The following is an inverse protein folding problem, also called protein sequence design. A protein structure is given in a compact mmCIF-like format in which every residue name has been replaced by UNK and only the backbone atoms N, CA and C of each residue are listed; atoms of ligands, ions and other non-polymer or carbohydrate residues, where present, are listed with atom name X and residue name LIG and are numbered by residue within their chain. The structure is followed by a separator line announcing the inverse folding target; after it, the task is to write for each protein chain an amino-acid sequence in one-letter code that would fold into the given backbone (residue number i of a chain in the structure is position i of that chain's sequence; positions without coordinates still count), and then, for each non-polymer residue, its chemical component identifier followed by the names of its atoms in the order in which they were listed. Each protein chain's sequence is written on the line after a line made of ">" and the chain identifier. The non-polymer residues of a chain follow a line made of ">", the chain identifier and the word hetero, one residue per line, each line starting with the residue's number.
data_IF_972462092037
#
_entry.id   IF_972462092037
#
_cell.length_a   1.000
_cell.length_b   1.000
_cell.length_c   1.000
_cell.angle_alpha   90.00
_cell.angle_beta   90.00
_cell.angle_gamma   90.00
#
_symmetry.space_group_name_H-M   'P 1'
#
loop_
_entity.id
_entity.type
_entity.pdbx_description
1 polymer ?
#
# COMPACT_ATOMS: atom_id res chain seq x y z
N UNK A 1 2.64 -12.88 1.21
CA UNK A 1 3.61 -12.21 1.43
C UNK A 1 4.33 -11.01 1.05
N UNK A 2 3.55 -10.11 0.30
CA UNK A 2 4.31 -8.84 -0.59
C UNK A 2 3.77 -7.72 0.82
N UNK A 3 3.00 -8.16 1.87
CA UNK A 3 2.81 -6.59 2.65
C UNK A 3 3.72 -7.21 4.03
N UNK A 4 4.09 -8.16 4.29
CA UNK A 4 5.66 -8.18 5.31
C UNK A 4 6.68 -7.83 5.15
N UNK A 5 6.65 -7.45 3.15
CA UNK A 5 8.35 -7.19 2.61
C UNK A 5 7.86 -5.33 2.65
N UNK A 6 6.94 -4.78 2.58
CA UNK A 6 6.77 -3.00 3.10
C UNK A 6 7.53 -2.67 4.66
N UNK A 7 6.42 -3.13 5.16
CA UNK A 7 6.85 -2.91 6.48
C UNK A 7 8.03 -3.59 7.08
N UNK A 8 8.53 -4.25 6.30
CA UNK A 8 10.23 -4.55 6.96
C UNK A 8 11.36 -3.87 6.17
N UNK A 9 10.84 -3.38 4.74
CA UNK A 9 11.69 -2.11 4.02
C UNK A 9 12.06 -1.07 4.54
N UNK A 10 10.41 -0.48 5.27
CA UNK A 10 10.25 0.77 6.02
C UNK A 10 11.33 0.68 6.88
N UNK A 11 11.08 -0.29 7.95
CA UNK A 11 12.01 -0.39 8.81
C UNK A 11 14.10 -0.67 8.36
N UNK A 12 13.99 -0.99 7.40
CA UNK A 12 15.25 -0.95 6.99
C UNK A 12 15.89 0.73 6.69
N UNK A 13 14.64 1.55 5.86
CA UNK A 13 15.31 2.46 6.07
C UNK A 13 15.29 3.41 7.48
N UNK A 14 14.62 3.16 8.10
CA UNK A 14 14.35 3.92 9.77
C UNK A 14 15.86 3.67 10.01
N UNK A 15 16.30 2.34 9.94
CA UNK A 15 17.37 1.76 10.78
C UNK A 15 19.08 2.15 9.85
N UNK A 16 18.89 2.66 8.28
CA UNK A 16 19.72 3.23 7.37
C UNK A 16 20.09 4.49 8.05
N UNK A 17 18.61 5.44 8.34
CA UNK A 17 19.06 6.86 8.80
C UNK A 17 19.63 6.81 9.78
N UNK A 18 19.55 5.89 11.17
CA UNK A 18 19.79 5.73 12.83
C UNK A 18 21.36 5.42 12.33
N UNK A 19 21.91 4.88 11.39
CA UNK A 19 23.44 4.75 10.95
C UNK A 19 24.43 5.58 10.51
N UNK A 20 23.43 6.74 9.45
CA UNK A 20 23.87 7.75 8.83
C UNK A 20 24.00 8.50 10.23
N UNK A 21 22.91 9.54 10.87
CA UNK A 21 23.17 9.87 11.77
C UNK A 21 24.34 9.80 12.99
N UNK A 22 24.72 8.98 13.58
CA UNK A 22 25.58 7.95 14.07
C UNK A 22 26.92 8.22 13.69
N UNK A 23 27.03 7.98 12.27
CA UNK A 23 28.48 7.80 11.52
C UNK A 23 28.79 9.25 11.66
N UNK A 24 27.98 10.11 11.29
CA UNK A 24 27.76 11.73 11.02
C UNK A 24 28.10 12.64 12.32
N UNK A 25 27.71 12.01 13.55
CA UNK A 25 28.03 12.73 14.94
C UNK A 25 29.51 11.88 14.87
N UNK A 26 29.66 10.69 14.77
CA UNK A 26 31.09 10.15 15.15
C UNK A 26 32.43 10.64 14.26
N UNK A 27 31.85 10.78 12.97
CA UNK A 27 32.81 11.81 12.14
C UNK A 27 33.22 13.21 12.51
N UNK A 28 31.94 13.75 13.16
CA UNK A 28 32.81 15.61 13.84
C UNK A 28 33.08 15.38 14.76
N UNK A 29 32.97 14.19 15.62
CA UNK A 29 33.86 14.04 16.96
C UNK A 29 35.49 13.95 16.21
N UNK A 30 35.68 12.60 15.41
CA UNK A 30 37.08 12.51 15.26
C UNK A 30 37.38 14.10 15.14
N UNK A 31 37.11 14.69 13.39
CA UNK A 31 37.83 16.29 13.34
C UNK A 31 38.01 16.65 14.91
N UNK A 32 36.28 17.19 15.43
CA UNK A 32 37.04 18.24 16.73
C UNK A 32 37.84 17.81 17.64
N UNK A 33 38.09 16.48 17.96
CA UNK A 33 39.03 16.03 18.59
C UNK A 33 41.12 15.74 18.50
N UNK A 34 40.72 16.20 16.79
CA UNK A 34 41.52 15.80 16.09
C UNK A 34 42.33 17.36 16.16
N UNK A 35 41.68 18.19 15.70
CA UNK A 35 41.80 19.60 15.94
C UNK A 35 42.03 20.06 17.35
N UNK A 36 41.54 19.64 17.93
CA UNK A 36 42.05 19.67 19.82
C UNK A 36 43.65 19.81 19.91
N UNK A 37 44.17 21.32 20.51
CA UNK A 37 45.46 21.73 20.65
C UNK A 37 46.12 20.53 21.40
N UNK A 38 45.04 19.97 22.45
CA UNK A 38 46.11 19.07 23.76
C UNK A 38 46.16 17.62 22.71
N UNK A 39 45.43 17.27 21.78
CA UNK A 39 45.32 16.11 20.90
C UNK A 39 47.17 15.11 21.24
N UNK A 40 47.75 15.53 21.07
CA UNK A 40 49.02 14.86 21.01
C UNK A 40 50.04 15.15 22.38
N UNK A 41 48.97 15.46 23.43
CA UNK A 41 49.31 15.59 24.94
C UNK A 41 48.48 14.86 25.94
N UNK A 42 47.38 14.19 25.18
CA UNK A 42 46.46 13.74 26.18
C UNK A 42 46.03 12.18 25.93
N UNK A 43 45.90 11.45 26.35
CA UNK A 43 45.76 10.11 26.35
C UNK A 43 44.27 9.57 26.06
N UNK A 44 43.17 10.50 26.64
CA UNK A 44 41.82 10.16 26.86
C UNK A 44 41.71 10.90 25.98
N UNK A 45 41.63 11.99 25.08
CA UNK A 45 41.49 12.17 23.98
C UNK A 45 41.93 11.33 22.28
N UNK A 46 42.85 10.93 22.47
CA UNK A 46 43.49 9.90 21.71
C UNK A 46 42.84 8.93 21.64
N UNK A 47 42.43 8.05 22.88
CA UNK A 47 41.29 7.11 22.96
C UNK A 47 39.80 7.26 22.28
N UNK A 48 39.53 8.75 22.83
CA UNK A 48 38.49 8.60 22.51
C UNK A 48 37.95 8.91 20.85
N UNK A 49 38.70 9.57 20.34
CA UNK A 49 39.22 9.36 18.73
C UNK A 49 39.11 8.40 18.33
N UNK A 50 39.59 7.35 18.74
CA UNK A 50 39.67 5.88 18.18
C UNK A 50 38.44 5.36 18.46
N UNK A 51 37.73 5.23 19.45
CA UNK A 51 36.36 5.02 19.75
C UNK A 51 35.57 5.50 18.67
N UNK A 52 35.42 6.95 18.52
CA UNK A 52 34.75 7.24 17.52
C UNK A 52 35.11 7.10 16.20
N UNK A 53 36.54 6.85 15.74
CA UNK A 53 36.62 6.38 13.94
C UNK A 53 36.19 4.66 14.27
N UNK A 54 36.64 3.77 15.35
CA UNK A 54 35.67 2.35 14.96
C UNK A 54 34.01 2.77 14.88
N UNK A 55 33.66 3.30 15.43
CA UNK A 55 31.96 3.68 15.55
C UNK A 55 32.03 4.13 14.06
N UNK A 56 32.19 5.16 13.59
CA UNK A 56 32.00 5.79 12.06
C UNK A 56 31.92 4.78 11.22
N UNK A 57 33.20 3.79 11.04
CA UNK A 57 33.28 2.49 10.39
C UNK A 57 32.17 1.82 10.28
N UNK A 58 32.12 1.20 11.44
CA UNK A 58 30.98 0.30 12.28
C UNK A 58 29.46 0.96 11.47
N UNK A 59 28.94 2.17 11.72
CA UNK A 59 27.68 2.76 11.37
C UNK A 59 28.17 2.58 9.59
N UNK A 60 28.52 2.94 8.57
CA UNK A 60 29.27 2.70 7.35
C UNK A 60 28.83 1.52 6.94
N UNK A 61 29.27 0.43 7.92
CA UNK A 61 29.77 -0.81 7.47
C UNK A 61 27.66 -1.38 7.38
N UNK A 62 27.19 -1.23 8.53
CA UNK A 62 25.72 -1.66 8.71
C UNK A 62 25.37 -1.04 7.49
N UNK A 63 25.27 0.65 6.96
CA UNK A 63 24.56 1.38 6.01
C UNK A 63 25.04 -0.08 4.89
N UNK A 64 25.72 0.28 4.61
CA UNK A 64 26.54 -0.76 3.03
C UNK A 64 25.72 -2.12 2.86
N UNK A 65 25.49 -2.95 4.38
CA UNK A 65 25.25 -4.25 4.31
C UNK A 65 24.08 -4.93 4.88
N UNK A 66 23.12 -3.83 5.23
CA UNK A 66 21.73 -4.03 5.54
C UNK A 66 20.79 -4.14 4.48
N UNK A 67 19.96 -5.37 4.78
CA UNK A 67 19.25 -5.62 3.76
C UNK A 67 17.82 -6.38 4.95
N UNK A 68 16.88 -6.19 3.98
CA UNK A 68 15.62 -7.54 4.79
C UNK A 68 16.14 -8.34 5.35
N UNK A 69 17.06 -9.37 4.84
CA UNK A 69 17.13 -10.67 5.23
C UNK A 69 17.71 -10.24 6.79
N UNK A 70 18.57 -9.31 6.77
CA UNK A 70 19.38 -9.60 8.04
C UNK A 70 18.95 -8.33 8.96
N UNK A 71 18.04 -7.75 8.99
CA UNK A 71 17.66 -6.35 9.49
C UNK A 71 17.32 -6.98 10.68
N UNK A 72 16.48 -7.98 11.39
CA UNK A 72 17.06 -8.39 12.87
C UNK A 72 18.63 -8.14 13.73
N UNK A 73 19.66 -9.12 13.24
CA UNK A 73 20.53 -8.67 13.42
C UNK A 73 21.58 -7.65 13.22
N UNK A 74 21.21 -6.84 12.56
CA UNK A 74 22.02 -5.50 12.47
C UNK A 74 21.14 -4.60 13.44
N UNK A 75 19.79 -4.78 13.37
CA UNK A 75 19.23 -3.97 14.79
C UNK A 75 19.63 -4.12 15.74
N UNK A 76 19.30 -5.65 16.15
CA UNK A 76 20.48 -5.52 17.76
C UNK A 76 21.70 -4.90 18.08
N UNK A 77 22.83 -5.48 16.78
CA UNK A 77 24.14 -4.91 16.84
C UNK A 77 24.23 -3.67 16.98
N UNK A 78 22.98 -2.49 16.35
CA UNK A 78 22.95 -1.47 16.66
C UNK A 78 23.18 -1.17 17.63
N UNK A 79 21.86 -1.32 17.98
CA UNK A 79 21.69 -0.93 19.64
C UNK A 79 22.89 -1.34 20.81
N UNK A 80 23.13 -2.60 20.54
CA UNK A 80 24.52 -3.02 21.38
C UNK A 80 25.52 -1.30 21.01
N UNK A 81 25.95 -1.54 19.74
CA UNK A 81 27.00 -0.89 19.86
C UNK A 81 26.77 0.89 20.49
N UNK A 82 25.61 1.37 20.07
CA UNK A 82 24.98 2.30 20.45
C UNK A 82 25.07 2.69 22.43
N UNK A 83 24.57 1.25 22.99
CA UNK A 83 24.54 0.78 24.64
C UNK A 83 26.54 1.21 24.78
N UNK A 84 27.26 0.21 24.25
CA UNK A 84 28.35 0.12 24.59
C UNK A 84 29.60 1.43 23.95
N UNK A 85 28.84 2.18 22.90
CA UNK A 85 29.38 3.86 22.77
C UNK A 85 29.62 4.60 23.99
N UNK A 86 28.06 4.97 24.20
CA UNK A 86 27.70 5.30 25.80
C UNK A 86 28.65 5.30 26.46
N UNK A 87 28.45 3.74 27.32
CA UNK A 87 29.55 3.34 28.21
C UNK A 87 31.14 4.13 28.27
N UNK A 88 31.62 3.38 26.87
CA UNK A 88 32.80 3.79 26.54
C UNK A 88 33.11 5.24 26.53
N UNK A 89 32.18 6.25 25.94
CA UNK A 89 32.58 7.74 26.57
C UNK A 89 32.15 8.19 27.99
N UNK A 90 31.10 7.67 28.75
CA UNK A 90 31.08 7.89 30.01
C UNK A 90 32.19 7.62 31.30
N UNK A 91 32.92 6.16 30.77
CA UNK A 91 33.80 5.73 31.78
C UNK A 91 35.46 7.05 30.97
N UNK A 92 35.38 7.29 29.79
CA UNK A 92 36.57 8.30 29.21
C UNK A 92 36.64 9.92 30.24
N UNK A 93 35.16 9.87 30.22
CA UNK A 93 34.80 11.39 31.01
C UNK A 93 35.19 10.98 32.61
N UNK A 94 35.11 10.00 33.20
CA UNK A 94 35.25 9.75 34.58
C UNK A 94 36.70 9.64 34.51
N UNK A 95 37.48 8.84 33.70
CA UNK A 95 39.42 8.99 33.84
C UNK A 95 39.50 10.37 33.52
N UNK A 96 39.26 11.34 33.13
CA UNK A 96 39.31 12.68 32.81
C UNK A 96 39.40 13.69 34.09
N UNK A 97 40.79 14.22 34.68
CA UNK A 97 40.63 14.25 36.65
C UNK A 97 40.28 16.07 35.97
N UNK A 98 39.40 16.77 35.03
CA UNK A 98 39.15 18.04 35.03
C UNK A 98 37.90 18.18 35.20
N UNK A 99 36.82 17.06 34.78
CA UNK A 99 35.53 16.45 35.24
C UNK A 99 35.25 16.29 36.33
N UNK A 100 36.37 15.36 37.25
CA UNK A 100 36.15 15.26 39.04
C UNK A 100 35.94 16.26 39.81
N UNK A 101 36.74 17.26 39.26
CA UNK A 101 37.03 18.66 40.22
C UNK A 101 35.53 19.68 40.26
N UNK A 102 34.53 19.42 39.25
CA UNK A 102 33.28 19.73 39.56
C UNK A 102 32.63 18.79 40.59
N UNK A 103 32.59 18.21 41.22
CA UNK A 103 32.00 17.61 42.30
C UNK A 103 30.65 16.12 42.11
N UNK A 104 30.91 15.47 42.04
CA UNK A 104 30.31 14.55 42.09
C UNK A 104 28.49 14.62 41.67
N UNK A 105 27.92 15.54 41.79
CA UNK A 105 26.63 16.14 41.03
C UNK A 105 26.63 16.78 40.33
N UNK A 106 27.37 17.47 39.65
CA UNK A 106 27.31 18.43 38.22
C UNK A 106 28.22 17.63 37.17
N UNK A 107 29.44 16.54 37.39
CA UNK A 107 30.13 16.08 36.57
C UNK A 107 29.47 14.89 35.91
N UNK A 108 28.71 14.03 36.78
CA UNK A 108 28.05 12.77 36.69
C UNK A 108 26.72 13.16 35.53
N UNK A 109 26.40 14.13 35.39
CA UNK A 109 25.11 14.48 34.44
C UNK A 109 24.49 15.05 33.46
N UNK A 110 25.20 16.24 33.51
CA UNK A 110 24.61 17.32 33.08
C UNK A 110 24.26 17.50 31.01
N UNK A 111 25.13 16.86 30.40
CA UNK A 111 24.84 16.80 28.81
C UNK A 111 24.29 15.66 28.54
N UNK A 112 24.41 14.62 29.17
CA UNK A 112 24.05 13.00 28.79
C UNK A 112 22.47 12.78 28.94
N UNK A 113 22.10 13.22 30.36
CA UNK A 113 20.43 13.41 30.04
C UNK A 113 19.50 14.28 29.40
N UNK A 114 20.20 14.53 28.31
CA UNK A 114 19.34 15.48 28.06
C UNK A 114 19.76 14.69 26.25
N UNK A 115 20.67 14.11 25.83
CA UNK A 115 21.25 13.48 24.56
C UNK A 115 20.21 11.92 24.72
N UNK A 116 20.33 11.55 25.73
CA UNK A 116 19.53 10.19 25.67
C UNK A 116 17.88 10.07 25.46
N UNK A 117 17.11 11.25 25.85
CA UNK A 117 15.58 11.12 25.54
C UNK A 117 15.59 11.97 24.18
N UNK A 118 16.72 12.33 23.66
CA UNK A 118 16.75 12.60 22.39
C UNK A 118 17.00 12.02 21.61
N UNK A 119 17.69 10.49 21.72
CA UNK A 119 18.17 9.08 20.89
C UNK A 119 17.17 8.39 20.84
N UNK A 120 16.75 8.11 21.85
CA UNK A 120 15.25 7.44 22.45
C UNK A 120 13.68 7.76 21.86
N UNK A 121 13.93 9.45 21.68
CA UNK A 121 12.73 9.33 20.50
C UNK A 121 13.31 9.58 18.90
N UNK A 122 13.86 9.49 18.54
CA UNK A 122 14.43 9.25 16.91
C UNK A 122 14.30 7.67 17.01
N UNK A 123 15.38 6.99 17.83
CA UNK A 123 15.29 5.38 17.97
C UNK A 123 13.31 4.77 17.87
N UNK A 124 12.57 5.54 18.47
CA UNK A 124 11.23 5.50 18.57
C UNK A 124 10.47 5.68 17.56
N UNK A 125 10.76 6.52 16.84
CA UNK A 125 10.31 7.09 15.42
C UNK A 125 10.28 6.26 14.41
N UNK A 126 12.17 5.55 14.69
CA UNK A 126 12.84 5.20 12.88
C UNK A 126 11.85 3.47 13.30
N UNK A 127 12.41 3.08 14.39
CA UNK A 127 12.23 1.58 14.67
C UNK A 127 10.77 1.00 14.53
N UNK A 128 10.19 1.79 15.40
CA UNK A 128 8.32 1.68 14.78
C UNK A 128 8.44 0.43 15.54
N UNK A 129 9.11 -0.42 16.55
CA UNK A 129 9.00 -1.62 17.07
C UNK A 129 8.58 -1.05 18.83
N UNK A 130 7.49 -1.57 19.44
CA UNK A 130 7.68 -1.32 21.08
C UNK A 130 8.74 -2.12 21.77
N UNK A 131 9.24 -3.35 21.29
CA UNK A 131 10.74 -3.64 21.86
C UNK A 131 11.79 -3.35 21.72
N UNK A 132 11.92 -2.38 21.41
CA UNK A 132 13.15 -1.60 21.06
C UNK A 132 13.11 -0.48 21.96
N UNK A 133 11.34 0.52 22.38
CA UNK A 133 11.78 1.58 23.27
C UNK A 133 11.76 0.35 24.82
N UNK A 134 11.51 -0.95 24.84
CA UNK A 134 11.72 -1.26 26.11
C UNK A 134 13.04 -1.94 26.37
N UNK A 135 13.54 -2.03 25.50
CA UNK A 135 15.31 -1.96 25.79
C UNK A 135 16.01 -0.86 25.75
N UNK A 136 15.10 0.33 25.05
CA UNK A 136 16.34 1.13 25.34
C UNK A 136 15.71 1.95 26.61
N UNK A 137 14.98 1.91 27.47
CA UNK A 137 14.23 2.06 28.67
C UNK A 137 14.92 1.40 29.68
N UNK A 138 15.03 0.05 29.27
CA UNK A 138 16.08 -0.88 30.37
C UNK A 138 17.43 -0.37 30.04
N UNK A 139 18.37 -0.40 29.23
CA UNK A 139 19.67 -0.12 28.85
C UNK A 139 19.68 1.17 29.99
N UNK A 140 18.93 2.60 29.98
CA UNK A 140 19.15 3.41 29.73
C UNK A 140 18.58 3.60 31.69
N UNK A 141 17.87 2.55 32.40
CA UNK A 141 17.67 2.22 33.75
C UNK A 141 18.81 1.63 33.93
N UNK A 142 19.43 0.52 33.44
CA UNK A 142 20.84 0.07 33.95
C UNK A 142 22.09 1.08 33.82
N UNK A 143 22.27 2.50 33.09
CA UNK A 143 22.97 3.30 33.23
C UNK A 143 22.43 3.65 34.35
N UNK A 144 21.71 4.70 34.52
CA UNK A 144 21.26 5.14 35.87
C UNK A 144 21.62 4.49 37.56
N UNK A 145 21.32 3.01 37.20
CA UNK A 145 22.07 2.33 38.18
C UNK A 145 23.68 2.80 38.18
N UNK A 146 24.26 2.27 37.23
CA UNK A 146 25.88 1.90 37.13
C UNK A 146 26.02 3.16 37.97
N UNK A 147 25.47 4.77 37.49
CA UNK A 147 26.18 6.00 37.68
C UNK A 147 25.61 6.73 39.44
N UNK A 148 24.52 6.12 39.47
CA UNK A 148 24.12 6.64 40.93
C UNK A 148 24.37 5.33 41.91
N UNK A 149 24.51 4.49 41.63
CA UNK A 149 24.55 3.14 42.53
C UNK A 149 26.00 3.51 43.68
N UNK A 150 26.68 4.25 43.10
CA UNK A 150 28.36 4.18 44.30
C UNK A 150 27.92 5.52 45.12
N UNK A 151 27.44 6.05 44.60
CA UNK A 151 27.34 7.08 45.05
C UNK A 151 25.92 6.89 46.25
N UNK A 152 24.88 6.10 46.03
CA UNK A 152 24.34 5.64 47.16
C UNK A 152 24.92 5.00 48.21
N UNK A 153 25.84 4.34 48.39
CA UNK A 153 26.68 2.82 48.93
C UNK A 153 27.73 3.87 49.63
N UNK A 154 28.37 4.71 49.19
CA UNK A 154 28.87 6.02 49.78
C UNK A 154 28.64 6.34 50.81
N UNK A 155 28.76 5.95 52.49
CA UNK A 155 28.38 6.72 53.58
C UNK A 155 28.13 7.88 53.54
N UNK A 156 29.91 8.82 52.84
CA UNK A 156 29.86 9.78 52.92
C UNK A 156 29.34 11.05 51.63
N UNK A 157 28.03 10.23 51.06
CA UNK A 157 27.37 11.23 49.84
C UNK A 157 25.97 11.46 50.76
N UNK A 158 25.73 12.29 50.19
CA UNK A 158 24.02 13.15 50.46
C UNK A 158 23.81 13.92 49.41
N UNK A 159 22.37 14.14 49.97
CA UNK A 159 21.26 14.97 48.81
C UNK A 159 21.07 16.31 49.26
N UNK A 160 21.18 17.61 48.38
CA UNK A 160 21.26 18.80 48.83
C UNK A 160 20.61 19.42 47.58
N UNK A 161 19.45 20.33 48.14
CA UNK A 161 19.16 21.74 47.17
C UNK A 161 20.10 22.82 47.02
N UNK A 162 20.66 22.75 47.95
CA UNK A 162 21.78 24.39 48.36
C UNK A 162 22.73 24.40 47.80
N UNK A 163 22.91 25.33 46.32
CA UNK A 163 23.82 25.61 45.88
C UNK A 163 25.46 25.40 46.43
N UNK A 164 25.75 26.26 47.74
CA UNK A 164 26.86 25.95 48.25
C UNK A 164 27.13 24.95 48.68
N UNK A 165 26.58 24.22 48.99
CA UNK A 165 26.85 23.20 49.71
C UNK A 165 27.37 22.12 48.60
N UNK A 166 26.35 22.01 47.39
CA UNK A 166 26.74 21.27 46.30
C UNK A 166 28.16 22.07 45.77
N UNK A 167 28.39 23.04 45.17
CA UNK A 167 29.80 23.77 44.28
C UNK A 167 30.66 23.35 45.92
N UNK A 168 30.49 22.99 47.37
CA UNK A 168 31.70 23.38 48.18
C UNK A 168 32.19 22.07 48.62
N UNK A 169 31.13 20.92 48.42
CA UNK A 169 30.92 19.18 48.70
C UNK A 169 31.13 18.63 47.97
N UNK A 170 32.54 17.80 47.42
CA UNK A 170 32.31 16.83 46.54
C UNK A 170 31.77 15.62 46.36
N UNK A 171 30.81 15.37 47.65
CA UNK A 171 30.06 14.37 48.19
C UNK A 171 28.14 15.03 47.94
N UNK A 172 28.01 15.80 47.73
CA UNK A 172 26.71 16.46 47.63
C UNK A 172 26.18 16.15 46.24
N UNK A 173 24.91 15.43 46.15
CA UNK A 173 24.42 15.55 45.12
C UNK A 173 23.14 16.61 45.03
N UNK A 174 23.07 17.03 43.65
CA UNK A 174 22.05 17.95 43.47
C UNK A 174 20.17 17.14 43.19
N UNK A 175 19.50 17.13 44.36
CA UNK A 175 17.91 16.64 44.32
C UNK A 175 17.50 17.34 43.52
N UNK A 176 17.27 18.79 42.92
CA UNK A 176 16.94 19.39 41.59
C UNK A 176 17.01 18.57 40.68
N UNK A 177 18.47 18.85 40.49
CA UNK A 177 18.77 17.94 39.19
C UNK A 177 18.83 17.17 38.89
N UNK A 178 18.79 16.18 39.51
CA UNK A 178 18.30 14.38 39.67
C UNK A 178 16.69 14.10 39.87
N UNK A 179 16.06 15.26 40.26
CA UNK A 179 14.25 14.81 40.03
C UNK A 179 14.12 15.34 38.86
N UNK A 180 14.78 16.69 38.29
CA UNK A 180 14.37 17.36 37.15
C UNK A 180 14.71 15.88 35.43
N UNK A 181 15.84 15.02 35.65
CA UNK A 181 16.46 14.37 35.10
C UNK A 181 15.26 12.86 34.99
N UNK A 182 14.85 12.41 36.15
CA UNK A 182 14.19 11.23 36.16
C UNK A 182 12.86 11.49 35.48
N UNK A 183 12.13 12.85 36.05
CA UNK A 183 10.62 13.41 35.41
C UNK A 183 10.77 13.45 33.26
N UNK A 184 12.08 14.25 33.39
CA UNK A 184 12.18 14.46 31.86
C UNK A 184 12.36 12.80 30.97
N UNK A 185 13.38 11.94 31.80
CA UNK A 185 13.33 10.30 31.07
C UNK A 185 11.92 9.75 31.51
N UNK A 186 11.16 9.98 32.26
CA UNK A 186 9.51 9.13 32.21
C UNK A 186 8.83 9.77 31.24
N UNK A 187 8.34 11.13 31.37
CA UNK A 187 8.19 11.52 30.41
C UNK A 187 8.95 11.35 28.65
N UNK A 188 10.10 11.44 28.25
CA UNK A 188 10.53 10.95 27.21
C UNK A 188 10.17 9.32 27.21
N UNK A 189 9.91 8.37 27.93
CA UNK A 189 9.78 7.09 27.89
C UNK A 189 8.35 6.91 27.46
N UNK A 190 7.00 8.05 28.11
CA UNK A 190 6.23 7.98 27.59
C UNK A 190 5.33 8.19 26.12
N UNK A 191 6.15 9.30 26.14
CA UNK A 191 5.95 9.67 24.27
C UNK A 191 6.56 9.26 23.41
N UNK A 192 7.91 8.05 23.71
CA UNK A 192 8.17 7.51 22.41
C UNK A 192 7.27 6.13 22.52
N UNK A 193 6.78 5.61 23.53
CA UNK A 193 5.70 4.50 23.71
C UNK A 193 4.29 4.88 22.84
N UNK A 194 4.04 6.20 23.27
CA UNK A 194 2.69 6.23 22.71
C UNK A 194 3.09 6.80 21.03
N UNK A 195 3.96 7.14 20.69
CA UNK A 195 4.14 7.75 18.88
C UNK A 195 4.22 6.34 18.64
N UNK A 196 5.06 5.44 18.54
CA UNK A 196 5.07 3.68 18.04
C UNK A 196 3.96 3.01 18.66
N UNK A 197 2.98 3.31 19.58
CA UNK A 197 2.14 2.71 19.14
C UNK A 197 1.26 3.71 18.22
N UNK A 198 0.22 4.71 18.14
CA UNK A 198 0.14 5.37 17.57
C UNK A 198 0.60 4.61 15.61
N UNK A 199 1.68 5.04 15.99
CA UNK A 199 2.35 4.67 14.26
C UNK A 199 2.04 3.71 13.64
N UNK A 200 2.58 2.11 14.98
CA UNK A 200 2.03 1.54 14.35
C UNK A 200 0.26 0.78 14.35
N UNK A 201 -0.79 1.53 14.70
CA UNK A 201 -1.60 1.32 14.56
C UNK A 201 -1.95 1.93 13.12
N UNK A 202 -1.72 3.00 13.23
CA UNK A 202 -2.18 3.95 11.79
C UNK A 202 -1.78 2.88 10.58
N UNK A 203 -0.02 2.61 10.50
CA UNK A 203 0.37 2.13 9.53
C UNK A 203 -0.46 0.79 9.48
N UNK A 204 -1.25 -0.12 10.34
CA UNK A 204 -1.92 -1.40 10.15
C UNK A 204 -3.46 -1.06 10.00
N UNK A 205 -3.91 0.35 10.33
CA UNK A 205 -5.02 0.79 9.49
C UNK A 205 -4.92 1.13 8.02
N UNK A 206 -4.55 1.78 7.97
CA UNK A 206 -3.78 2.31 6.42
C UNK A 206 -3.36 0.87 5.38
N UNK A 207 -2.94 -0.32 5.65
CA UNK A 207 -2.88 -1.71 5.03
C UNK A 207 -3.77 -2.46 5.51
N UNK A 208 -4.98 -1.85 6.14
CA UNK A 208 -6.38 -2.87 6.16
C UNK A 208 -7.09 -2.25 5.12
N UNK A 209 -6.78 -0.95 4.96
CA UNK A 209 -7.66 0.13 4.17
C UNK A 209 -7.47 -0.42 2.50
N UNK A 210 -6.23 -0.53 2.04
CA UNK A 210 -5.33 -0.57 1.24
C UNK A 210 -6.07 -2.35 0.50
N UNK A 211 -5.87 -2.97 1.55
CA UNK A 211 -5.94 -4.48 1.52
C UNK A 211 -7.55 -4.22 0.81
N UNK A 212 -8.45 -3.94 1.28
CA UNK A 212 -10.16 -3.69 1.30
C UNK A 212 -10.47 -3.05 0.30
N UNK A 213 -9.68 -1.88 -0.19
CA UNK A 213 -9.83 -1.64 -1.02
C UNK A 213 -9.06 -2.43 -2.39
N UNK A 214 -7.80 -3.10 -2.58
CA UNK A 214 -7.57 -3.67 -3.17
C UNK A 214 -8.78 -5.13 -3.89
N UNK A 215 -9.43 -5.74 -2.71
CA UNK A 215 -11.15 -6.56 -3.17
C UNK A 215 -11.75 -5.72 -3.65
N UNK A 216 -11.93 -4.86 -3.17
CA UNK A 216 -13.45 -3.98 -3.79
C UNK A 216 -12.83 -4.00 -5.10
N UNK A 217 -11.51 -3.15 -5.42
CA UNK A 217 -11.50 -3.23 -6.98
C UNK A 217 -11.49 -4.43 -7.81
N UNK A 218 -11.82 -5.69 -7.25
CA UNK A 218 -12.01 -6.85 -8.36
C UNK A 218 -13.53 -6.71 -8.93
N UNK A 219 -14.16 -5.81 -8.00
CA UNK A 219 -16.03 -5.67 -8.77
C UNK A 219 -15.92 -4.62 -9.58
N UNK A 220 -14.95 -3.52 -9.56
CA UNK A 220 -15.32 -2.55 -10.62
C UNK A 220 -14.60 -2.84 -11.82
N UNK A 221 -14.64 -2.29 -12.65
CA UNK A 221 -13.73 -2.52 -14.21
C UNK A 221 -12.63 -1.26 -14.24
N UNK A 222 -11.97 -1.21 -15.04
CA UNK A 222 -10.65 -0.51 -14.93
C UNK A 222 -11.11 1.20 -14.53
N UNK A 223 -11.88 1.29 -15.61
CA UNK A 223 -11.96 2.79 -15.76
C UNK A 223 -12.87 3.33 -14.98
N UNK A 224 -13.97 2.28 -13.96
CA UNK A 224 -14.39 2.85 -12.73
C UNK A 224 -13.42 3.16 -11.75
N UNK A 225 -12.48 2.23 -11.29
CA UNK A 225 -11.88 2.61 -10.74
C UNK A 225 -11.11 3.71 -10.48
N UNK A 226 -10.26 4.07 -11.77
CA UNK A 226 -9.94 5.68 -12.17
C UNK A 226 -10.53 6.48 -11.65
N UNK A 227 -11.69 6.52 -11.77
CA UNK A 227 -13.02 7.08 -11.61
C UNK A 227 -12.75 7.76 -9.92
N UNK A 228 -13.10 6.14 -9.80
CA UNK A 228 -13.32 6.10 -7.87
C UNK A 228 -12.06 7.64 -7.20
N UNK A 229 -10.62 6.79 -7.86
CA UNK A 229 -9.48 7.55 -7.13
C UNK A 229 -9.83 9.43 -7.80
N UNK A 230 -10.39 9.85 -8.41
CA UNK A 230 -10.34 11.17 -8.86
C UNK A 230 -11.26 11.59 -7.81
N UNK A 231 -10.84 12.40 -7.01
CA UNK A 231 -11.38 13.11 -5.48
C UNK A 231 -12.50 14.29 -5.96
N UNK A 232 -12.23 14.33 -7.46
CA UNK A 232 -13.48 15.82 -8.28
C UNK A 232 -14.20 14.72 -8.82
N UNK A 233 -14.68 13.46 -9.19
CA UNK A 233 -15.49 12.70 -9.61
C UNK A 233 -16.85 12.44 -9.15
N UNK A 234 -17.59 12.97 -8.64
CA UNK A 234 -18.81 12.68 -8.08
C UNK A 234 -19.57 11.56 -8.36
N UNK A 235 -19.18 10.10 -8.37
CA UNK A 235 -19.69 9.33 -8.99
C UNK A 235 -21.62 9.44 -8.31
N UNK A 236 -21.80 9.63 -6.67
CA UNK A 236 -23.26 9.55 -6.34
C UNK A 236 -24.25 10.60 -6.85
N UNK A 237 -23.67 11.92 -7.51
CA UNK A 237 -24.60 12.96 -8.00
C UNK A 237 -24.90 12.85 -9.21
N UNK A 238 -24.14 12.63 -10.36
CA UNK A 238 -24.13 12.59 -11.51
C UNK A 238 -24.75 11.22 -12.21
N UNK A 239 -26.55 11.90 -12.31
CA UNK A 239 -26.97 11.01 -13.37
C UNK A 239 -26.99 12.42 -15.04
N UNK A 240 -26.27 11.21 -15.75
CA UNK A 240 -25.81 11.44 -17.08
C UNK A 240 -26.64 11.30 -18.20
N UNK A 241 -27.50 11.99 -19.18
CA UNK A 241 -27.73 11.63 -20.44
C UNK A 241 -26.59 11.15 -21.38
N UNK A 242 -26.25 10.69 -21.91
CA UNK A 242 -25.19 10.11 -22.27
C UNK A 242 -25.70 9.14 -23.80
N UNK A 243 -24.94 8.82 -25.08
CA UNK A 243 -25.11 8.11 -26.09
C UNK A 243 -23.85 6.83 -25.83
N UNK A 244 -24.09 5.76 -25.23
CA UNK A 244 -23.39 4.18 -25.01
C UNK A 244 -23.87 3.51 -25.97
N UNK A 245 -22.68 2.34 -26.26
CA UNK A 245 -23.02 0.86 -26.67
C UNK A 245 -23.26 0.32 -26.10
N UNK A 246 -23.86 -0.60 -26.10
CA UNK A 246 -24.40 -1.71 -25.18
C UNK A 246 -24.42 -3.11 -25.90
N UNK A 247 -23.22 -3.76 -25.27
CA UNK A 247 -22.93 -5.44 -25.47
C UNK A 247 -23.59 -6.85 -24.81
N UNK A 248 -24.28 -6.92 -25.00
CA UNK A 248 -25.01 -8.37 -24.62
C UNK A 248 -24.13 -9.90 -25.38
N UNK A 249 -23.58 -10.88 -24.52
CA UNK A 249 -23.30 -12.08 -24.84
C UNK A 249 -23.29 -13.05 -23.92
N UNK A 250 -24.35 -14.48 -24.58
CA UNK A 250 -24.27 -15.33 -24.00
C UNK A 250 -24.33 -16.66 -24.21
N UNK A 251 -23.83 -17.98 -23.59
CA UNK A 251 -23.17 -19.17 -23.99
C UNK A 251 -24.88 -19.76 -24.91
N UNK A 252 -24.81 -20.63 -26.07
CA UNK A 252 -25.47 -21.06 -26.68
C UNK A 252 -25.62 -22.31 -25.65
N UNK A 253 -27.29 -22.31 -25.16
CA UNK A 253 -27.81 -23.77 -24.48
C UNK A 253 -27.24 -24.14 -23.68
N UNK A 254 -26.57 -22.63 -22.52
CA UNK A 254 -26.54 -22.90 -21.73
C UNK A 254 -26.97 -23.95 -20.31
N UNK A 255 -28.51 -23.81 -20.30
CA UNK A 255 -29.33 -24.89 -19.21
C UNK A 255 -29.08 -25.66 -19.95
N UNK A 256 -29.34 -26.06 -20.64
CA UNK A 256 -28.85 -28.04 -21.58
C UNK A 256 -27.77 -28.49 -20.75
N UNK A 257 -26.70 -27.45 -21.17
CA UNK A 257 -25.17 -27.79 -20.69
C UNK A 257 -24.87 -28.49 -19.01
N UNK A 258 -25.44 -27.27 -18.76
CA UNK A 258 -25.44 -27.05 -16.97
C UNK A 258 -26.23 -27.81 -16.64
N UNK A 259 -26.93 -28.85 -16.71
CA UNK A 259 -27.96 -29.60 -16.57
C UNK A 259 -27.26 -30.99 -16.50
N UNK A 260 -25.94 -31.07 -17.04
CA UNK A 260 -25.43 -32.05 -17.39
C UNK A 260 -24.13 -32.09 -16.33
N UNK A 261 -23.82 -30.88 -15.89
CA UNK A 261 -22.44 -31.00 -15.14
C UNK A 261 -22.59 -30.99 -14.04
N UNK A 262 -21.51 -31.29 -12.90
CA UNK A 262 -21.45 -31.03 -12.02
C UNK A 262 -21.51 -29.98 -11.14
N UNK A 263 -21.84 -28.81 -10.38
CA UNK A 263 -21.84 -27.82 -9.88
C UNK A 263 -20.27 -27.36 -10.10
N UNK A 264 -19.92 -27.95 -9.66
CA UNK A 264 -18.22 -27.10 -9.45
C UNK A 264 -17.81 -27.11 -11.37
N UNK A 265 -18.34 -27.94 -11.81
CA UNK A 265 -17.62 -28.28 -13.91
C UNK A 265 -18.33 -26.82 -13.97
N UNK A 266 -19.73 -26.62 -14.08
CA UNK A 266 -20.50 -25.46 -14.17
C UNK A 266 -20.14 -24.18 -14.06
N UNK A 267 -19.27 -23.94 -12.50
CA UNK A 267 -18.45 -22.47 -12.18
C UNK A 267 -17.18 -22.48 -13.18
N UNK A 268 -16.68 -23.76 -13.04
CA UNK A 268 -15.34 -23.33 -14.12
C UNK A 268 -15.53 -22.95 -15.41
N UNK A 269 -16.86 -23.76 -15.82
CA UNK A 269 -16.91 -23.66 -17.40
C UNK A 269 -17.55 -22.34 -17.42
N UNK A 270 -18.49 -21.45 -16.78
CA UNK A 270 -18.39 -20.26 -16.56
C UNK A 270 -17.10 -19.22 -16.08
N UNK A 271 -16.52 -19.48 -15.50
CA UNK A 271 -14.85 -18.76 -15.09
C UNK A 271 -14.28 -18.46 -15.78
N UNK A 272 -13.91 -19.65 -17.37
CA UNK A 272 -13.25 -19.90 -17.97
C UNK A 272 -13.80 -19.08 -19.46
N UNK A 273 -15.43 -18.75 -19.68
CA UNK A 273 -16.15 -18.11 -20.33
C UNK A 273 -16.05 -16.91 -20.27
N UNK A 274 -16.37 -16.25 -18.67
CA UNK A 274 -16.30 -15.03 -18.46
C UNK A 274 -14.91 -14.34 -18.76
N UNK A 275 -13.82 -14.86 -18.45
CA UNK A 275 -12.57 -14.31 -18.39
C UNK A 275 -11.88 -14.50 -20.17
N UNK A 276 -12.42 -15.04 -20.96
CA UNK A 276 -12.34 -14.83 -22.73
C UNK A 276 -13.64 -13.71 -22.91
N UNK A 277 -14.32 -12.84 -21.96
CA UNK A 277 -14.96 -12.12 -22.13
C UNK A 277 -14.39 -10.82 -21.69
N UNK A 278 -14.17 -10.63 -20.32
CA UNK A 278 -13.73 -9.97 -19.71
C UNK A 278 -12.43 -9.45 -20.59
N UNK A 279 -11.43 -9.98 -20.77
CA UNK A 279 -10.12 -9.53 -21.60
C UNK A 279 -10.43 -8.45 -22.59
N UNK A 280 -11.19 -8.91 -23.96
CA UNK A 280 -11.69 -8.20 -25.30
C UNK A 280 -12.12 -6.88 -24.67
N UNK A 281 -13.20 -7.30 -23.61
CA UNK A 281 -13.98 -5.50 -23.21
C UNK A 281 -13.19 -4.67 -22.64
N UNK A 282 -12.16 -5.20 -22.02
CA UNK A 282 -11.15 -4.08 -21.33
C UNK A 282 -9.50 -3.79 -21.86
N UNK A 283 -9.48 -4.26 -23.49
CA UNK A 283 -8.51 -4.07 -24.07
C UNK A 283 -9.37 -3.37 -25.60
N UNK A 284 -10.56 -3.41 -25.44
CA UNK A 284 -11.34 -2.22 -26.14
C UNK A 284 -11.84 -1.08 -25.22
N UNK A 285 -11.54 -0.91 -24.30
CA UNK A 285 -12.00 0.72 -23.36
C UNK A 285 -13.20 0.11 -22.67
N UNK A 286 -13.93 -1.02 -22.73
CA UNK A 286 -15.15 -1.21 -22.26
C UNK A 286 -15.13 -1.36 -20.71
N UNK A 287 -16.26 -1.43 -20.29
CA UNK A 287 -16.50 -1.59 -18.74
C UNK A 287 -17.42 -2.42 -18.92
N UNK A 288 -17.29 -3.90 -18.05
CA UNK A 288 -18.30 -4.70 -18.10
C UNK A 288 -19.16 -4.26 -16.91
N UNK A 289 -20.47 -4.56 -17.30
CA UNK A 289 -21.70 -3.83 -16.45
C UNK A 289 -21.67 -4.63 -14.86
N UNK A 290 -22.37 -6.05 -15.90
CA UNK A 290 -22.86 -7.10 -14.74
C UNK A 290 -23.09 -8.61 -15.28
N UNK A 291 -22.76 -9.56 -15.06
CA UNK A 291 -22.95 -10.94 -15.43
C UNK A 291 -24.37 -11.34 -14.92
N UNK A 292 -25.55 -11.75 -15.71
CA UNK A 292 -26.58 -12.26 -15.63
C UNK A 292 -26.57 -13.87 -16.20
N UNK A 293 -26.53 -14.47 -14.96
CA UNK A 293 -26.05 -15.85 -15.36
C UNK A 293 -25.13 -16.36 -16.60
N UNK A 294 -25.01 -16.56 -17.12
CA UNK A 294 -24.11 -17.36 -18.06
C UNK A 294 -23.71 -16.12 -19.51
N UNK A 295 -24.64 -14.74 -19.22
CA UNK A 295 -24.77 -13.73 -20.68
C UNK A 295 -23.81 -12.85 -19.46
N UNK A 296 -23.26 -11.81 -19.97
CA UNK A 296 -22.02 -11.01 -19.48
C UNK A 296 -22.59 -9.51 -20.61
N UNK A 297 -23.14 -8.43 -20.18
CA UNK A 297 -23.64 -7.26 -19.98
C UNK A 297 -21.95 -6.23 -19.96
N UNK A 298 -22.00 -5.56 -21.31
CA UNK A 298 -20.79 -4.27 -21.22
C UNK A 298 -21.07 -3.37 -21.68
N UNK A 299 -20.38 -2.37 -21.67
CA UNK A 299 -20.93 -0.98 -22.52
C UNK A 299 -19.41 -0.12 -22.19
N UNK A 300 -19.67 0.67 -23.39
CA UNK A 300 -18.91 1.39 -24.43
C UNK A 300 -19.18 2.80 -24.24
N UNK A 301 -18.49 3.53 -23.16
CA UNK A 301 -18.60 5.15 -23.36
C UNK A 301 -19.24 5.09 -21.73
N UNK A 302 -18.85 4.63 -21.04
CA UNK A 302 -18.99 4.62 -19.53
C UNK A 302 -17.70 4.32 -18.53
N UNK A 303 -17.60 5.28 -17.30
CA UNK A 303 -18.37 6.29 -17.27
C UNK A 303 -18.30 7.49 -17.66
N UNK A 304 -17.47 7.37 -19.36
CA UNK A 304 -16.91 8.67 -20.03
C UNK A 304 -16.88 8.24 -20.99
N UNK A 305 -17.35 8.74 -22.13
CA UNK A 305 -17.41 8.87 -23.51
C UNK A 305 -16.01 8.74 -24.10
N UNK A 306 -15.13 8.39 -24.92
CA UNK A 306 -14.05 8.28 -25.42
C UNK A 306 -13.76 8.48 -26.44
N UNK A 307 -15.07 8.88 -27.21
CA UNK A 307 -15.35 9.58 -28.20
C UNK A 307 -15.18 8.39 -29.87
N UNK A 308 -14.79 6.92 -29.59
CA UNK A 308 -14.88 5.84 -30.41
C UNK A 308 -15.82 4.81 -29.75
N UNK A 309 -16.90 5.19 -28.73
CA UNK A 309 -17.26 3.98 -28.14
C UNK A 309 -18.27 2.36 -29.13
N UNK A 310 -18.89 3.26 -29.94
CA UNK A 310 -19.47 1.77 -31.11
C UNK A 310 -18.14 0.93 -31.87
N UNK A 311 -16.98 1.90 -32.40
CA UNK A 311 -16.10 1.16 -32.45
C UNK A 311 -15.10 0.53 -31.71
N UNK A 312 -15.36 0.90 -30.60
CA UNK A 312 -14.47 -0.22 -29.58
C UNK A 312 -15.62 -1.08 -28.82
N UNK A 313 -16.60 -0.84 -29.34
CA UNK A 313 -17.92 -1.81 -29.05
C UNK A 313 -17.73 -3.35 -29.91
N UNK A 314 -17.81 -2.73 -30.96
CA UNK A 314 -17.47 -3.65 -32.39
C UNK A 314 -16.10 -4.88 -32.52
N UNK A 315 -15.27 -4.00 -31.99
CA UNK A 315 -13.83 -4.48 -32.17
C UNK A 315 -13.46 -5.43 -31.08
N UNK A 316 -14.27 -5.09 -30.01
CA UNK A 316 -14.61 -6.14 -28.84
C UNK A 316 -15.03 -7.43 -29.04
N UNK A 317 -16.51 -7.25 -30.11
CA UNK A 317 -16.95 -8.43 -30.20
C UNK A 317 -16.12 -9.69 -31.77
N UNK A 318 -15.61 -8.53 -31.76
CA UNK A 318 -14.38 -9.78 -32.93
C UNK A 318 -13.44 -9.98 -32.38
N UNK A 319 -12.96 -9.27 -31.56
CA UNK A 319 -11.90 -10.33 -30.25
C UNK A 319 -12.42 -11.59 -29.98
N UNK A 320 -13.87 -11.03 -29.23
CA UNK A 320 -14.69 -12.12 -28.24
C UNK A 320 -14.72 -13.59 -29.20
N UNK A 321 -14.64 -13.71 -30.53
CA UNK A 321 -15.32 -14.26 -31.62
C UNK A 321 -13.74 -15.09 -31.87
N UNK A 322 -12.49 -14.34 -31.83
CA UNK A 322 -11.24 -15.12 -32.12
C UNK A 322 -10.99 -16.06 -30.80
N UNK A 323 -11.63 -15.24 -29.86
CA UNK A 323 -11.05 -15.78 -28.30
C UNK A 323 -12.11 -16.88 -28.32
N UNK A 324 -13.63 -17.18 -28.89
CA UNK A 324 -14.32 -18.30 -28.99
C UNK A 324 -13.43 -19.14 -29.61
N UNK A 325 -13.30 -18.99 -30.92
CA UNK A 325 -12.66 -20.01 -31.78
C UNK A 325 -11.18 -20.58 -31.60
N UNK A 326 -10.52 -20.11 -30.84
CA UNK A 326 -9.15 -20.91 -30.35
C UNK A 326 -10.12 -21.22 -29.39
N UNK A 327 -10.88 -21.08 -28.29
CA UNK A 327 -11.15 -22.24 -27.24
C UNK A 327 -11.81 -22.94 -27.65
N UNK A 328 -12.68 -23.12 -29.12
CA UNK A 328 -13.32 -24.15 -29.35
C UNK A 328 -11.89 -25.29 -30.09
N UNK A 329 -11.18 -24.67 -30.58
CA UNK A 329 -9.71 -25.41 -30.78
C UNK A 329 -9.33 -26.57 -29.85
N UNK A 330 -8.99 -25.94 -28.36
CA UNK A 330 -8.33 -26.12 -27.23
C UNK A 330 -9.15 -27.09 -26.89
N UNK A 331 -10.52 -26.69 -26.80
CA UNK A 331 -11.56 -27.80 -26.12
C UNK A 331 -12.04 -29.13 -27.13
N UNK A 332 -11.86 -28.99 -28.52
CA UNK A 332 -11.89 -30.47 -29.22
C UNK A 332 -10.85 -31.05 -28.69
N UNK A 333 -9.38 -30.53 -29.16
CA UNK A 333 -7.91 -31.59 -28.32
C UNK A 333 -8.65 -32.15 -27.24
N UNK A 334 -9.19 -31.69 -26.19
CA UNK A 334 -9.20 -32.40 -24.72
C UNK A 334 -10.74 -33.46 -25.41
N UNK A 335 -11.02 -33.67 -26.35
CA UNK A 335 -12.38 -34.07 -26.33
C UNK A 335 -13.42 -33.43 -25.64
N UNK A 336 -13.64 -32.43 -25.26
CA UNK A 336 -14.67 -31.84 -24.39
C UNK A 336 -16.10 -31.37 -25.24
N UNK A 337 -16.74 -30.71 -25.06
CA UNK A 337 -18.01 -30.07 -25.93
C UNK A 337 -17.79 -28.66 -26.02
N UNK A 338 -17.88 -28.27 -27.48
CA UNK A 338 -17.76 -26.88 -28.11
C UNK A 338 -18.66 -25.96 -27.55
N UNK A 339 -18.32 -24.94 -27.12
CA UNK A 339 -19.25 -24.22 -26.41
C UNK A 339 -18.94 -23.13 -27.33
N UNK A 340 -20.14 -23.22 -27.85
CA UNK A 340 -20.91 -21.51 -28.64
C UNK A 340 -21.33 -20.28 -28.03
N UNK A 341 -20.76 -19.12 -28.76
CA UNK A 341 -21.75 -17.93 -27.47
C UNK A 341 -22.29 -16.81 -28.83
N UNK A 342 -23.42 -16.14 -28.16
CA UNK A 342 -23.73 -14.89 -29.45
C UNK A 342 -23.63 -13.63 -28.41
N UNK A 343 -23.97 -12.87 -30.05
CA UNK A 343 -23.41 -11.52 -29.17
C UNK A 343 -24.23 -10.57 -29.60
N UNK A 344 -24.93 -9.58 -29.53
CA UNK A 344 -25.76 -8.33 -29.34
C UNK A 344 -25.21 -6.79 -29.49
N UNK A 345 -25.23 -6.18 -29.84
CA UNK A 345 -24.74 -4.60 -29.79
C UNK A 345 -25.61 -3.77 -30.23
N UNK A 346 -26.12 -2.73 -29.54
CA UNK A 346 -26.95 -1.94 -29.87
C UNK A 346 -26.31 -0.21 -29.17
N UNK A 347 -26.20 0.60 -30.67
CA UNK A 347 -26.24 1.75 -29.85
C UNK A 347 -27.31 2.60 -29.55
N UNK A 348 -27.36 3.34 -28.54
CA UNK A 348 -28.59 4.53 -28.47
C UNK A 348 -28.04 5.36 -26.58
N UNK A 349 -29.10 6.26 -26.95
CA UNK A 349 -28.73 6.89 -25.86
C UNK A 349 -29.45 6.30 -24.33
N UNK A 350 -29.11 7.04 -22.89
CA UNK A 350 -29.42 6.24 -21.80
C UNK A 350 -28.89 6.74 -20.57
N UNK A 351 -30.01 7.01 -19.39
CA UNK A 351 -28.71 7.12 -18.19
C UNK A 351 -28.07 6.90 -17.48
N UNK A 352 -26.68 7.19 -17.36
CA UNK A 352 -25.55 6.43 -16.69
C UNK A 352 -25.41 7.36 -15.17
N UNK A 353 -25.13 6.06 -14.25
CA UNK A 353 -25.46 6.44 -13.09
C UNK A 353 -25.96 5.31 -11.90
N UNK A 354 -25.65 5.87 -10.36
CA UNK A 354 -25.62 5.21 -9.50
C UNK A 354 -27.52 5.15 -9.31
N UNK A 355 -28.01 3.37 -9.54
CA UNK A 355 -29.65 3.49 -9.22
C UNK A 355 -29.38 2.19 -7.60
N UNK A 356 -30.20 2.86 -6.83
CA UNK A 356 -29.90 2.39 -5.48
C UNK A 356 -30.68 2.88 -4.41
N UNK A 357 -30.37 2.83 -3.57
CA UNK A 357 -30.78 3.37 -2.36
C UNK A 357 -29.20 3.82 -1.49
N UNK A 358 -29.73 4.73 -0.64
CA UNK A 358 -28.45 4.62 0.54
C UNK A 358 -27.40 3.19 1.11
N UNK A 359 -28.22 2.01 1.43
CA UNK A 359 -27.11 1.17 1.91
C UNK A 359 -26.70 0.19 1.01
N UNK A 360 -27.42 0.20 -0.50
CA UNK A 360 -27.28 -0.61 -1.88
C UNK A 360 -27.21 0.39 -2.91
N UNK A 361 -26.53 0.28 -3.35
CA UNK A 361 -26.31 1.18 -4.85
C UNK A 361 -25.41 0.61 -6.15
N UNK A 362 -26.13 0.60 -6.93
CA UNK A 362 -25.07 -0.15 -8.55
C UNK A 362 -24.96 1.18 -9.26
N UNK A 363 -23.53 0.66 -9.89
CA UNK A 363 -23.49 2.35 -11.09
C UNK A 363 -23.84 1.49 -12.39
N UNK A 364 -24.72 1.64 -12.84
CA UNK A 364 -25.36 1.12 -14.33
C UNK A 364 -25.57 1.82 -15.21
N UNK A 365 -26.17 1.32 -16.42
CA UNK A 365 -26.68 2.14 -17.27
C UNK A 365 -28.36 1.77 -17.45
N UNK A 366 -29.26 2.81 -17.53
CA UNK A 366 -30.55 2.48 -17.35
C UNK A 366 -31.16 3.18 -18.56
N UNK A 367 -31.75 2.55 -19.60
CA UNK A 367 -32.29 3.02 -20.73
C UNK A 367 -33.24 1.84 -21.69
N UNK A 368 -33.81 2.34 -22.90
CA UNK A 368 -34.31 1.35 -23.78
C UNK A 368 -33.23 0.82 -24.56
N UNK A 369 -32.02 1.43 -24.67
CA UNK A 369 -30.80 0.85 -24.82
C UNK A 369 -30.14 -0.83 -24.44
N UNK A 370 -30.23 -0.83 -23.19
CA UNK A 370 -30.39 -1.76 -22.37
C UNK A 370 -30.96 -3.26 -23.07
N UNK A 371 -32.00 -3.45 -23.64
CA UNK A 371 -33.50 -3.85 -23.61
C UNK A 371 -33.36 -4.38 -24.96
N UNK A 372 -32.96 -3.41 -25.94
CA UNK A 372 -32.76 -3.50 -27.03
C UNK A 372 -31.57 -4.30 -27.51
N UNK A 373 -30.17 -4.16 -26.71
CA UNK A 373 -29.21 -4.75 -26.76
C UNK A 373 -29.21 -6.00 -26.54
N UNK A 374 -29.98 -6.03 -25.42
CA UNK A 374 -30.59 -8.02 -24.85
C UNK A 374 -31.15 -8.50 -26.15
N UNK A 375 -32.43 -8.49 -26.15
CA UNK A 375 -32.90 -8.66 -27.39
C UNK A 375 -32.13 -8.76 -28.77
N UNK A 376 -31.25 -8.33 -29.15
CA UNK A 376 -30.39 -8.24 -30.43
C UNK A 376 -29.51 -9.18 -29.93
N UNK A 377 -29.47 -9.39 -29.11
CA UNK A 377 -28.27 -11.01 -28.89
C UNK A 377 -29.14 -12.15 -28.77
N UNK A 378 -30.86 -11.94 -28.23
CA UNK A 378 -31.46 -12.82 -28.69
C UNK A 378 -31.71 -13.46 -29.41
N UNK A 379 -31.98 -12.32 -30.84
CA UNK A 379 -32.05 -12.19 -32.16
C UNK A 379 -31.48 -13.35 -32.77
N UNK A 380 -30.04 -13.42 -33.03
CA UNK A 380 -29.43 -14.54 -33.27
C UNK A 380 -29.84 -16.00 -33.00
N UNK A 381 -31.02 -16.72 -32.07
CA UNK A 381 -31.48 -18.02 -32.32
C UNK A 381 -32.22 -17.72 -33.47
N UNK A 382 -32.99 -16.96 -33.99
CA UNK A 382 -33.97 -17.04 -34.64
C UNK A 382 -33.12 -16.66 -36.38
N UNK A 383 -32.13 -16.11 -35.85
CA UNK A 383 -31.67 -15.46 -37.09
C UNK A 383 -30.60 -16.69 -37.98
N UNK A 384 -30.12 -17.74 -36.73
CA UNK A 384 -28.74 -18.77 -37.07
C UNK A 384 -27.60 -17.90 -37.19
N UNK A 385 -27.53 -17.11 -36.17
CA UNK A 385 -26.35 -16.31 -36.48
C UNK A 385 -25.77 -15.77 -34.94
N UNK A 386 -24.34 -15.46 -35.04
CA UNK A 386 -23.76 -15.99 -33.57
C UNK A 386 -23.57 -14.30 -33.38
N UNK A 387 -23.31 -13.10 -34.42
CA UNK A 387 -23.28 -12.10 -34.26
C UNK A 387 -23.86 -10.64 -34.68
N UNK A 388 -24.88 -10.18 -34.10
CA UNK A 388 -25.47 -9.10 -34.76
C UNK A 388 -26.02 -7.91 -34.07
N UNK A 389 -25.31 -6.45 -35.10
CA UNK A 389 -25.74 -5.36 -34.64
C UNK A 389 -26.65 -4.46 -34.95
N UNK A 390 -27.22 -3.55 -34.59
CA UNK A 390 -28.23 -3.00 -35.24
C UNK A 390 -27.69 -1.49 -36.04
N UNK A 391 -28.45 -1.25 -36.97
CA UNK A 391 -28.43 -0.02 -37.62
C UNK A 391 -27.69 1.02 -37.23
N UNK A 392 -28.59 1.27 -36.18
CA UNK A 392 -27.60 2.73 -35.01
C UNK A 392 -26.53 2.32 -34.34
N UNK A 393 -25.73 1.47 -34.18
CA UNK A 393 -24.61 0.76 -34.44
C UNK A 393 -23.74 1.23 -35.61
N UNK A 394 -24.12 0.37 -36.75
CA UNK A 394 -23.41 0.01 -37.60
C UNK A 394 -22.99 1.82 -38.45
N UNK A 395 -24.16 2.90 -38.56
CA UNK A 395 -24.14 3.72 -39.33
C UNK A 395 -22.80 4.44 -38.28
N UNK A 396 -22.35 4.04 -37.26
CA UNK A 396 -21.16 4.70 -36.24
C UNK A 396 -19.60 4.29 -36.43
N UNK A 397 -19.68 3.24 -37.22
CA UNK A 397 -18.51 2.24 -37.42
C UNK A 397 -17.72 3.38 -38.33
N UNK A 398 -16.45 2.85 -38.30
CA UNK A 398 -15.52 3.96 -39.40
C UNK A 398 -14.96 3.13 -40.72
N UNK A 399 -15.37 2.03 -40.87
CA UNK A 399 -15.13 1.16 -41.80
C UNK A 399 -16.35 0.42 -42.61
N UNK A 400 -16.72 0.29 -43.85
CA UNK A 400 -18.05 0.20 -44.41
C UNK A 400 -17.56 -1.64 -44.53
N UNK A 401 -18.40 -2.58 -43.33
CA UNK A 401 -18.21 -3.71 -42.79
C UNK A 401 -19.29 -4.49 -43.62
N UNK A 402 -18.62 -5.81 -44.56
CA UNK A 402 -19.42 -6.35 -45.48
C UNK A 402 -20.80 -6.88 -44.00
N UNK A 403 -21.92 -6.54 -44.72
CA UNK A 403 -23.10 -7.30 -43.76
C UNK A 403 -24.14 -7.95 -44.37
N UNK A 404 -25.05 -9.07 -43.59
CA UNK A 404 -25.98 -9.14 -44.24
C UNK A 404 -27.14 -8.54 -43.62
N UNK A 405 -28.15 -7.82 -44.36
CA UNK A 405 -28.67 -7.11 -43.57
C UNK A 405 -30.61 -7.64 -43.33
N UNK A 406 -30.71 -7.33 -42.31
CA UNK A 406 -32.10 -8.10 -42.17
C UNK A 406 -33.29 -7.04 -41.47
N UNK A 407 -33.69 -6.49 -42.91
CA UNK A 407 -34.67 -5.35 -42.67
C UNK A 407 -36.00 -5.50 -41.77
N UNK A 408 -36.72 -4.54 -40.95
CA UNK A 408 -37.82 -4.60 -40.30
C UNK A 408 -38.29 -6.07 -39.29
N UNK A 409 -37.08 -5.94 -38.67
CA UNK A 409 -37.17 -7.41 -37.96
C UNK A 409 -37.62 -6.61 -36.63
N UNK A 410 -38.78 -7.33 -36.05
CA UNK A 410 -39.77 -7.18 -35.16
C UNK A 410 -38.75 -7.68 -33.55
N UNK A 411 -38.54 -6.57 -32.44
CA UNK A 411 -38.17 -6.46 -31.77
C UNK A 411 -38.88 -6.99 -30.77
N UNK A 412 -39.10 -7.79 -29.85
CA UNK A 412 -40.20 -8.08 -28.88
C UNK A 412 -40.14 -7.13 -27.59
N UNK A 413 -41.65 -6.00 -27.76
CA UNK A 413 -41.91 -5.38 -26.98
C UNK A 413 -41.22 -3.79 -27.74
N UNK A 414 -40.82 -3.66 -29.20
CA UNK A 414 -40.99 -2.35 -29.52
C UNK A 414 -42.16 -2.31 -30.27
N UNK A 415 -42.22 -0.83 -30.39
CA UNK A 415 -43.76 -0.70 -31.64
C UNK A 415 -43.12 -0.80 -33.12
N UNK A 416 -41.71 -0.51 -33.12
CA UNK A 416 -40.70 -0.01 -34.16
C UNK A 416 -40.12 -1.22 -35.09
N UNK A 417 -39.81 -1.26 -36.14
CA UNK A 417 -39.15 -2.49 -36.05
C UNK A 417 -37.35 -2.08 -36.57
N UNK A 418 -37.32 -3.21 -36.57
CA UNK A 418 -35.46 -2.65 -36.38
C UNK A 418 -34.86 -3.42 -37.52
N UNK A 419 -33.83 -2.59 -38.19
CA UNK A 419 -32.81 -2.87 -39.11
C UNK A 419 -32.18 -3.58 -38.23
N UNK A 420 -31.40 -4.67 -38.90
CA UNK A 420 -30.26 -5.76 -37.61
C UNK A 420 -29.07 -6.10 -38.63
N UNK A 421 -28.09 -5.98 -38.74
CA UNK A 421 -26.83 -6.53 -39.10
C UNK A 421 -26.31 -8.02 -38.65
N UNK A 422 -26.38 -9.22 -39.64
CA UNK A 422 -25.37 -10.06 -39.26
C UNK A 422 -24.21 -9.14 -39.39
N UNK A 423 -22.76 -10.17 -38.76
CA UNK A 423 -21.38 -9.97 -39.04
C UNK A 423 -21.27 -11.55 -38.95
N UNK A 424 -20.00 -11.83 -40.25
CA UNK A 424 -19.34 -12.91 -40.16
C UNK A 424 -17.57 -12.49 -40.19
N UNK A 425 -17.46 -12.88 -39.13
CA UNK A 425 -15.94 -12.70 -39.05
C UNK A 425 -14.81 -14.06 -39.50
#
# INVERSE_FOLDING_TARGET
>A
MENIDHKLTRRVYGLRIVTVVFGIISFFNVISTVISPTFNLDFVIKTYTLINLFYFLYFGFVYQYLTTKNYNIFLILTIFAIFIFYLSVDYLNELDNQFTRMGLGLGRGSDQFILFPLILLIASTLFQRPQVVIMFIFFFTCILIYKYYPVIINENTFFSSDWQTILGDGNAIDTNFFGFAVNVWIIAAILCWSIVYISDKLFNDVIKFEKSTAQFSKYFSPAIREKIQDQNFDILSNKNDQMVAVLFTDIVGFTGISEKLEPNEVIKLLSEYQDRMIKPIFQNAGTVDKFIGDAVMATFGTPVSQGNDAQNAFNCARDMQISMRQWAKERSELKLPIIKHRIGIHFGNCIVGNVGNDELTEFTVIGDVVNVASRVCEANKDLDSEFLITESLKLRLNEDIKTKEIKSYEIRGKKEKQTLHIINV
#
